data_IF_894025899496
#
_entry.id   IF_894025899496
#
_cell.length_a   1.000
_cell.length_b   1.000
_cell.length_c   1.000
_cell.angle_alpha   90.00
_cell.angle_beta   90.00
_cell.angle_gamma   90.00
#
_symmetry.space_group_name_H-M   'P 1'
#
loop_
_entity.id
_entity.type
_entity.pdbx_description
1 polymer ?
#
# COMPACT_ATOMS: atom_id res chain seq x y z
N UNK A 1 -4.36 19.46 -5.37
CA UNK A 1 -3.90 18.56 -4.05
C UNK A 1 -2.50 19.26 -3.80
N UNK A 2 -2.29 19.28 -2.25
CA UNK A 2 -1.37 19.48 -1.81
C UNK A 2 -0.21 19.06 -2.07
N UNK A 3 1.39 19.53 -2.50
CA UNK A 3 2.64 19.21 -2.76
C UNK A 3 2.95 18.11 -1.94
N UNK A 4 2.72 18.49 -0.53
CA UNK A 4 3.43 17.29 0.66
C UNK A 4 2.65 16.54 0.13
N UNK A 5 1.30 16.09 0.05
CA UNK A 5 0.17 15.10 -0.18
C UNK A 5 0.88 14.29 -1.09
N UNK A 6 1.26 14.84 -2.30
CA UNK A 6 1.40 14.36 -3.29
C UNK A 6 2.67 13.29 -3.32
N UNK A 7 3.98 14.01 -2.73
CA UNK A 7 4.94 13.51 -2.45
C UNK A 7 5.20 12.37 -1.37
N UNK A 8 3.94 12.36 -0.51
CA UNK A 8 3.81 11.28 1.09
C UNK A 8 3.15 10.56 0.51
N UNK A 9 2.03 10.18 -1.22
CA UNK A 9 1.64 9.31 -1.24
C UNK A 9 2.24 8.55 -2.33
N UNK A 10 3.56 9.52 -3.02
CA UNK A 10 4.38 8.85 -4.64
C UNK A 10 5.19 7.61 -3.24
N UNK A 11 5.99 8.26 -2.07
CA UNK A 11 6.54 7.69 -1.32
C UNK A 11 5.84 6.24 -0.99
N UNK A 12 4.49 6.27 -0.58
CA UNK A 12 3.98 5.63 -0.08
C UNK A 12 3.94 4.25 -1.50
N UNK A 13 3.63 4.84 -2.15
CA UNK A 13 3.25 3.82 -3.75
C UNK A 13 4.69 3.01 -4.05
N UNK A 14 6.27 3.60 -3.81
CA UNK A 14 7.79 3.22 -3.88
C UNK A 14 7.90 2.40 -2.71
N UNK A 15 7.33 2.67 -1.65
CA UNK A 15 7.64 1.93 -0.20
C UNK A 15 6.70 0.32 -0.39
N UNK A 16 5.72 0.43 -0.69
CA UNK A 16 4.59 -0.67 -1.04
C UNK A 16 5.80 -1.58 -2.32
N UNK A 17 6.21 -1.26 -3.27
CA UNK A 17 7.09 -2.03 -4.38
C UNK A 17 8.01 -2.24 -3.62
N UNK A 18 8.83 -1.62 -2.48
CA UNK A 18 9.96 -2.29 -1.73
C UNK A 18 9.51 -3.41 -0.63
N UNK A 19 8.25 -3.41 -0.33
CA UNK A 19 7.61 -4.38 0.69
C UNK A 19 7.08 -5.33 -0.25
N UNK A 20 6.40 -5.51 -1.15
CA UNK A 20 6.03 -6.55 -1.94
C UNK A 20 7.98 -7.28 -2.57
N UNK A 21 8.71 -6.59 -2.74
CA UNK A 21 9.89 -7.15 -2.60
C UNK A 21 10.79 -8.00 -1.60
N UNK A 22 10.16 -7.84 -0.40
CA UNK A 22 10.89 -8.27 0.66
C UNK A 22 9.56 -9.81 0.26
N UNK A 23 8.21 -9.37 0.36
CA UNK A 23 7.51 -10.64 0.52
C UNK A 23 8.10 -11.54 -0.81
N UNK A 24 8.50 -11.23 -1.97
CA UNK A 24 8.88 -11.97 -3.43
C UNK A 24 10.15 -12.68 -3.01
N UNK A 25 10.46 -11.89 -1.72
CA UNK A 25 12.15 -12.99 -1.30
C UNK A 25 11.52 -14.17 -0.31
N UNK A 26 11.18 -13.42 0.76
CA UNK A 26 10.60 -14.48 1.67
C UNK A 26 9.20 -15.15 0.83
N UNK A 27 8.97 -15.52 -0.13
CA UNK A 27 7.99 -16.60 -1.05
C UNK A 27 6.67 -16.44 0.04
N UNK A 28 5.96 -15.55 0.04
CA UNK A 28 5.05 -14.83 0.97
C UNK A 28 3.40 -15.47 0.76
N UNK A 29 3.44 -16.26 -1.03
CA UNK A 29 2.55 -16.78 -1.64
C UNK A 29 2.68 -18.23 -1.23
N UNK A 30 3.42 -18.70 -0.44
CA UNK A 30 3.62 -20.30 0.03
C UNK A 30 3.06 -20.59 1.70
N UNK A 31 2.88 -19.15 2.54
CA UNK A 31 3.30 -19.16 3.86
C UNK A 31 2.06 -18.42 4.32
N UNK A 32 1.21 -17.12 3.54
CA UNK A 32 0.65 -16.76 3.91
C UNK A 32 -0.75 -17.10 3.02
N UNK A 33 -2.05 -17.68 4.22
CA UNK A 33 -3.47 -18.55 3.11
C UNK A 33 -4.04 -17.28 2.41
N UNK A 34 -4.41 -15.97 2.35
CA UNK A 34 -4.23 -15.12 1.88
C UNK A 34 -3.74 -14.84 0.60
N UNK A 35 -2.61 -14.18 0.81
CA UNK A 35 -1.76 -14.61 -0.72
C UNK A 35 -1.94 -15.55 -1.56
N UNK A 36 -1.89 -16.81 -0.84
CA UNK A 36 -1.74 -17.93 -1.75
C UNK A 36 -2.91 -17.89 -2.31
N UNK A 37 -4.16 -17.57 -1.48
CA UNK A 37 -5.70 -17.95 -2.15
C UNK A 37 -5.63 -16.39 -3.63
N UNK A 38 -5.11 -15.49 -3.37
CA UNK A 38 -5.19 -14.31 -4.39
C UNK A 38 -4.12 -14.47 -5.52
N UNK A 39 -2.95 -15.45 -5.13
CA UNK A 39 -1.99 -15.74 -6.32
C UNK A 39 -2.78 -16.76 -7.47
N UNK A 40 -3.94 -17.48 -6.82
CA UNK A 40 -4.11 -18.89 -7.50
C UNK A 40 -5.73 -18.09 -8.70
N UNK A 41 -6.07 -17.20 -8.01
CA UNK A 41 -7.22 -16.60 -9.16
C UNK A 41 -6.24 -16.30 -10.25
N UNK A 42 -5.45 -15.95 -10.11
CA UNK A 42 -4.45 -15.48 -11.55
C UNK A 42 -3.68 -15.81 -12.50
N UNK A 43 -3.73 -16.97 -11.95
CA UNK A 43 -2.13 -17.79 -12.06
C UNK A 43 -2.16 -19.43 -11.48
N UNK A 44 -2.19 -20.62 -12.19
CA UNK A 44 -1.69 -21.86 -11.76
C UNK A 44 -0.93 -21.73 -10.85
N UNK A 45 0.50 -20.75 -10.88
CA UNK A 45 1.71 -20.86 -10.75
C UNK A 45 1.89 -19.58 -10.04
N UNK A 46 1.82 -20.13 -8.55
CA UNK A 46 1.19 -19.09 -7.55
C UNK A 46 2.63 -17.34 -7.55
N UNK A 47 4.01 -18.21 -7.82
CA UNK A 47 4.93 -17.17 -8.18
C UNK A 47 4.75 -16.25 -9.06
N UNK A 48 4.29 -16.90 -10.36
CA UNK A 48 3.75 -15.91 -11.50
C UNK A 48 2.60 -14.81 -10.96
N UNK A 49 1.23 -15.53 -10.33
CA UNK A 49 0.54 -15.01 -9.56
C UNK A 49 0.49 -13.61 -9.12
N UNK A 50 1.82 -13.80 -7.91
CA UNK A 50 2.52 -12.82 -6.78
C UNK A 50 3.21 -11.90 -7.57
N UNK A 51 3.94 -12.37 -9.00
CA UNK A 51 4.54 -10.91 -9.62
C UNK A 51 3.59 -10.32 -10.18
N UNK A 52 2.46 -10.57 -11.20
CA UNK A 52 1.33 -10.12 -11.86
C UNK A 52 0.87 -9.34 -10.82
N UNK A 53 0.27 -9.56 -9.77
CA UNK A 53 -0.62 -9.00 -8.82
C UNK A 53 0.10 -7.95 -8.57
N UNK A 54 1.79 -7.62 -7.97
CA UNK A 54 2.18 -6.97 -7.54
C UNK A 54 3.28 -5.91 -8.10
N UNK A 55 3.07 -6.04 -9.39
CA UNK A 55 3.60 -5.24 -10.81
C UNK A 55 2.65 -4.50 -10.97
N UNK A 56 1.14 -5.30 -11.00
CA UNK A 56 -0.03 -4.35 -11.51
C UNK A 56 -0.42 -3.69 -10.25
N UNK A 57 -0.37 -3.49 -8.50
CA UNK A 57 -0.87 -2.66 -7.94
C UNK A 57 0.07 -2.09 -8.10
N UNK A 58 1.65 -2.02 -8.55
CA UNK A 58 2.72 -1.06 -8.08
C UNK A 58 2.40 -0.36 -10.07
N UNK A 59 1.92 -0.70 -10.31
CA UNK A 59 1.54 0.00 -11.73
C UNK A 59 0.45 1.10 -11.79
N UNK A 60 -1.07 0.02 -11.15
CA UNK A 60 -1.80 1.21 -10.73
C UNK A 60 -1.55 2.28 -9.78
N UNK A 61 -0.49 2.12 -8.64
CA UNK A 61 -0.30 3.36 -7.78
C UNK A 61 0.37 4.47 -9.00
N UNK A 62 1.47 4.29 -9.35
CA UNK A 62 1.74 4.86 -10.03
C UNK A 62 0.92 5.71 -11.42
N UNK A 63 -0.19 5.13 -12.14
CA UNK A 63 -0.97 5.56 -13.03
C UNK A 63 -2.12 6.41 -12.10
N UNK A 64 -2.59 6.13 -11.06
CA UNK A 64 -3.57 7.20 -9.64
C UNK A 64 -2.50 7.55 -9.63
N UNK A 65 -1.35 8.07 -8.97
CA UNK A 65 -0.69 9.07 -8.74
C UNK A 65 -0.12 9.82 -9.99
N UNK A 66 -0.56 9.46 -10.86
CA UNK A 66 0.67 10.69 -12.28
C UNK A 66 -0.80 11.24 -12.82
N UNK A 67 -1.91 10.45 -12.82
CA UNK A 67 -3.19 10.81 -13.87
C UNK A 67 -4.32 11.58 -12.88
N UNK A 68 -4.48 11.61 -11.52
CA UNK A 68 -5.23 11.84 -10.69
C UNK A 68 -4.84 12.42 -9.62
N UNK A 69 -3.81 11.79 -8.65
CA UNK A 69 -3.30 12.79 -7.48
C UNK A 69 -2.08 13.67 -8.09
N UNK A 70 -1.47 13.65 -8.87
CA UNK A 70 -0.75 15.20 -9.24
C UNK A 70 -1.42 16.29 -10.32
N UNK A 71 -2.31 15.86 -10.88
CA UNK A 71 -3.69 17.13 -11.38
C UNK A 71 -4.62 17.17 -10.43
N UNK A 72 -4.49 16.64 -9.39
CA UNK A 72 -5.44 17.68 -8.46
C UNK A 72 -6.52 17.03 -8.53
N UNK A 73 -7.08 15.71 -9.87
CA UNK A 73 -8.43 15.49 -10.04
C UNK A 73 -9.36 14.76 -8.89
N UNK A 74 -10.99 15.72 -9.29
CA UNK A 74 -11.63 15.41 -8.05
C UNK A 74 -12.27 13.88 -7.51
N UNK A 75 -11.36 12.62 -8.15
CA UNK A 75 -11.04 11.22 -7.53
C UNK A 75 -9.76 11.08 -7.18
N UNK A 76 -9.05 11.88 -7.03
CA UNK A 76 -7.45 11.71 -6.10
C UNK A 76 -7.85 11.35 -4.79
N UNK A 77 -8.74 11.86 -4.51
CA UNK A 77 -9.17 11.90 -2.48
C UNK A 77 -9.20 10.51 -2.38
N UNK A 78 -10.05 9.63 -3.22
CA UNK A 78 -10.64 8.08 -3.11
C UNK A 78 -9.25 7.66 -3.66
N UNK A 79 -8.52 7.21 -4.48
CA UNK A 79 -7.25 6.79 -5.01
C UNK A 79 -6.30 6.89 -3.85
N UNK A 80 -5.97 7.74 -3.04
CA UNK A 80 -5.13 8.10 -1.78
C UNK A 80 -6.14 7.35 -0.75
N UNK A 81 -7.03 7.30 -0.80
CA UNK A 81 -7.68 6.48 0.70
C UNK A 81 -7.58 5.20 0.63
N UNK A 82 -8.15 4.83 -0.89
CA UNK A 82 -7.66 3.20 -1.28
C UNK A 82 -6.12 2.58 -0.68
N UNK A 83 -5.32 3.14 -1.30
CA UNK A 83 -4.06 3.14 -1.14
C UNK A 83 -3.91 3.27 0.44
N UNK A 84 -4.00 4.08 1.24
CA UNK A 84 -3.90 3.91 2.39
C UNK A 84 -4.70 2.65 3.86
N UNK A 85 -5.90 2.67 3.17
CA UNK A 85 -6.64 1.46 3.79
C UNK A 85 -5.88 0.11 3.53
N UNK A 86 -5.34 -0.07 2.18
CA UNK A 86 -4.69 -1.10 1.68
C UNK A 86 -2.96 -1.18 2.89
N UNK A 87 -2.32 -0.06 3.34
CA UNK A 87 -1.23 -0.54 3.07
C UNK A 87 -1.22 -0.46 4.98
N UNK A 88 -2.30 0.62 5.83
CA UNK A 88 -2.65 -0.30 7.19
C UNK A 88 -2.60 -1.53 7.19
N UNK A 89 -3.75 -2.28 6.32
CA UNK A 89 -4.05 -3.49 6.35
C UNK A 89 -2.91 -4.71 6.61
N UNK A 90 -2.12 -3.95 5.40
CA UNK A 90 -0.51 -4.53 5.36
C UNK A 90 0.24 -4.56 6.55
N UNK A 91 0.80 -3.29 6.63
CA UNK A 91 1.23 -3.03 8.00
C UNK A 91 0.98 -3.59 9.74
N UNK A 92 -0.06 -3.49 9.86
CA UNK A 92 -1.02 -4.13 10.71
C UNK A 92 -1.00 -6.10 10.61
N UNK A 93 -1.76 -6.46 9.28
CA UNK A 93 -1.76 -7.60 9.15
C UNK A 93 -0.02 -8.50 9.32
N UNK A 94 1.02 -7.76 8.67
CA UNK A 94 2.50 -8.64 9.31
C UNK A 94 2.80 -8.25 10.57
N UNK A 95 2.57 -7.36 11.44
CA UNK A 95 3.04 -7.40 12.62
C UNK A 95 2.54 -8.20 13.44
N UNK A 96 0.99 -8.14 13.05
CA UNK A 96 0.19 -9.35 14.10
C UNK A 96 0.61 -11.07 13.91
N UNK A 97 0.54 -11.14 12.30
CA UNK A 97 1.08 -12.53 12.11
C UNK A 97 2.33 -12.49 12.69
N UNK A 98 3.59 -12.09 12.39
CA UNK A 98 4.65 -11.96 13.26
C UNK A 98 4.61 -12.32 14.90
N UNK A 99 4.05 -11.58 15.40
CA UNK A 99 3.93 -12.01 16.92
C UNK A 99 2.78 -13.19 17.41
N UNK A 100 2.00 -13.67 16.46
CA UNK A 100 1.22 -14.69 16.43
C UNK A 100 1.97 -16.03 16.49
N UNK A 101 3.01 -16.43 15.45
CA UNK A 101 3.59 -16.99 14.80
C UNK A 101 5.20 -17.24 15.39
N UNK A 102 5.37 -16.19 16.45
CA UNK A 102 6.82 -16.15 17.06
C UNK A 102 8.00 -15.86 16.45
N UNK A 103 7.75 -15.40 15.00
CA UNK A 103 8.87 -15.50 14.14
C UNK A 103 8.97 -14.85 13.22
N UNK A 104 10.07 -14.41 12.16
CA UNK A 104 10.28 -14.12 11.35
C UNK A 104 8.79 -14.40 10.12
N UNK A 105 8.73 -13.00 9.33
CA UNK A 105 7.56 -12.83 8.31
C UNK A 105 7.75 -12.61 7.20
N UNK A 106 7.72 -12.98 5.92
CA UNK A 106 8.22 -11.82 5.07
C UNK A 106 7.01 -10.76 4.95
N UNK A 107 7.80 -9.61 4.76
CA UNK A 107 7.23 -8.30 4.54
C UNK A 107 7.23 -7.65 6.46
N UNK A 108 7.50 -7.96 6.99
CA UNK A 108 7.53 -7.38 8.89
C UNK A 108 8.90 -6.18 8.85
N UNK A 109 9.67 -6.17 7.73
CA UNK A 109 11.03 -5.27 8.06
C UNK A 109 10.18 -4.00 7.04
N UNK A 110 9.52 -4.40 6.08
CA UNK A 110 9.21 -2.92 5.43
C UNK A 110 7.51 -2.64 6.05
N UNK A 111 6.58 -3.17 6.17
CA UNK A 111 5.51 -3.02 7.36
C UNK A 111 5.19 -1.74 7.72
N UNK A 112 6.24 -2.03 9.52
CA UNK A 112 6.34 -0.80 10.10
C UNK A 112 6.26 1.01 9.25
N UNK A 113 6.91 1.08 7.94
CA UNK A 113 7.25 2.30 7.05
C UNK A 113 5.93 1.98 6.60
N UNK A 114 5.15 1.40 5.64
CA UNK A 114 4.14 1.56 5.62
C UNK A 114 3.22 1.95 6.11
N UNK A 115 2.89 1.42 7.36
CA UNK A 115 2.15 1.70 8.09
C UNK A 115 2.46 3.36 8.65
N UNK A 116 3.54 3.43 8.93
CA UNK A 116 3.80 4.94 9.23
C UNK A 116 3.57 6.11 8.55
N UNK A 117 3.91 5.91 7.43
CA UNK A 117 3.67 6.90 5.92
C UNK A 117 1.97 6.79 5.42
N UNK A 118 1.67 5.59 5.50
CA UNK A 118 -0.21 5.50 5.63
C UNK A 118 -0.79 6.51 6.68
N UNK A 119 -0.45 6.10 8.03
CA UNK A 119 -0.95 6.71 8.85
C UNK A 119 -0.74 8.35 8.78
N UNK A 120 0.66 9.10 8.29
CA UNK A 120 0.96 10.39 8.18
C UNK A 120 0.48 11.10 6.98
N UNK A 121 0.65 10.20 5.76
CA UNK A 121 -0.80 10.23 4.42
C UNK A 121 -2.21 10.94 4.98
N UNK A 122 -3.03 9.97 6.12
CA UNK A 122 -4.04 10.16 6.58
C UNK A 122 -4.08 11.05 6.78
N UNK A 123 -3.50 11.43 7.96
CA UNK A 123 -2.96 13.20 8.80
C UNK A 123 -3.36 14.08 7.53
N UNK A 124 -2.68 14.29 6.65
CA UNK A 124 -2.01 15.44 5.94
C UNK A 124 -3.57 15.32 5.10
N UNK A 125 -4.23 14.55 4.17
CA UNK A 125 -5.42 14.63 3.33
C UNK A 125 -6.64 15.08 4.53
N UNK A 126 -6.60 14.62 6.31
CA UNK A 126 -7.57 15.44 6.25
C UNK A 126 -7.04 16.83 7.10
N UNK A 127 -6.37 17.20 7.09
CA UNK A 127 -6.11 18.56 7.35
C UNK A 127 -6.57 19.49 6.46
N UNK A 128 -6.02 18.46 5.28
CA UNK A 128 -6.25 19.43 4.27
C UNK A 128 -7.64 19.68 3.27
N UNK A 129 -9.07 18.90 4.30
CA UNK A 129 -10.13 18.84 4.05
C UNK A 129 -10.57 19.70 4.63
N UNK A 130 -9.93 19.78 6.10
CA UNK A 130 -10.50 20.33 6.89
C UNK A 130 -10.52 21.93 7.18
N UNK A 131 -9.46 22.38 6.54
CA UNK A 131 -8.52 23.69 6.21
C UNK A 131 -9.58 24.72 5.54
N UNK A 132 -10.35 23.61 4.33
CA UNK A 132 -11.37 24.48 3.41
C UNK A 132 -12.52 25.02 4.11
N UNK A 133 -13.03 24.58 5.49
CA UNK A 133 -14.60 24.40 6.10
C UNK A 133 -14.64 25.76 7.07
N UNK A 134 -13.57 26.39 7.32
CA UNK A 134 -13.35 27.79 7.97
C UNK A 134 -14.22 28.76 7.36
N UNK A 135 -14.14 28.85 5.98
CA UNK A 135 -14.88 30.14 5.60
C UNK A 135 -15.71 30.07 4.47
N UNK A 136 -16.69 29.31 4.43
CA UNK A 136 -17.74 28.84 3.91
C UNK A 136 -19.22 29.45 5.28
#
# INVERSE_FOLDING_TARGET
MDRKVQMVCLLLVFTQAGHSIEEYIGHLWEVLPPARYLCSLVSDDLEKGFLVINIGFFVLGILGWLLLVRTGHVLAKYIIWFWIIIELINGVGHVVWALIEASYRPGLITAPFLFGIAWCLRGLVQKSTDGGKVHS
#
